data_IF_150922184432
#
_entry.id   IF_150922184432
#
_cell.length_a   1.000
_cell.length_b   1.000
_cell.length_c   1.000
_cell.angle_alpha   90.00
_cell.angle_beta   90.00
_cell.angle_gamma   90.00
#
_symmetry.space_group_name_H-M   'P 1'
#
loop_
_entity.id
_entity.type
_entity.pdbx_description
1 polymer ?
#
# COMPACT_ATOMS: atom_id res chain seq x y z
N UNK A 1 16.75 -38.72 -16.08
CA UNK A 1 17.34 -37.46 -15.52
C UNK A 1 18.79 -36.95 -15.61
N UNK A 2 18.93 -36.19 -16.72
CA UNK A 2 20.26 -35.86 -17.32
C UNK A 2 21.38 -35.98 -15.69
N UNK A 3 22.17 -36.44 -15.56
CA UNK A 3 23.13 -36.49 -14.58
C UNK A 3 23.94 -34.99 -14.67
N UNK A 4 24.27 -34.31 -15.83
CA UNK A 4 24.75 -33.10 -16.01
C UNK A 4 23.79 -31.66 -15.91
N UNK A 5 22.86 -32.29 -15.72
CA UNK A 5 21.65 -31.02 -15.76
C UNK A 5 22.16 -30.41 -14.21
N UNK A 6 22.25 -28.90 -14.75
CA UNK A 6 22.42 -27.68 -13.42
C UNK A 6 21.32 -27.78 -12.30
N UNK A 7 20.75 -27.70 -11.97
CA UNK A 7 19.35 -27.17 -11.41
C UNK A 7 19.72 -26.30 -10.19
N UNK A 8 18.87 -25.40 -9.66
CA UNK A 8 18.98 -24.40 -8.75
C UNK A 8 17.18 -24.02 -7.79
N UNK A 9 17.51 -23.41 -6.78
CA UNK A 9 16.02 -23.10 -6.09
C UNK A 9 15.26 -21.96 -7.00
N UNK A 10 14.26 -22.59 -6.47
CA UNK A 10 13.23 -20.92 -6.90
C UNK A 10 12.91 -20.06 -6.22
N UNK A 11 13.36 -19.38 -6.58
CA UNK A 11 13.67 -17.96 -5.41
C UNK A 11 12.24 -17.83 -5.04
N UNK A 12 11.17 -18.35 -5.30
CA UNK A 12 9.72 -17.80 -4.87
C UNK A 12 8.98 -18.53 -3.68
N UNK A 13 9.92 -19.44 -3.13
CA UNK A 13 9.50 -20.39 -2.29
C UNK A 13 10.40 -19.99 -0.66
N UNK A 14 9.32 -19.75 0.32
CA UNK A 14 9.46 -18.93 1.61
C UNK A 14 9.47 -20.14 2.73
N UNK A 15 10.17 -20.65 4.05
CA UNK A 15 9.31 -21.38 4.90
C UNK A 15 8.79 -20.35 5.68
N UNK A 16 7.34 -20.26 6.05
CA UNK A 16 6.96 -19.08 7.10
C UNK A 16 6.61 -19.65 7.85
N UNK A 17 6.19 -19.23 8.92
CA UNK A 17 5.76 -19.54 10.90
C UNK A 17 4.22 -19.08 10.95
N UNK A 18 3.15 -19.61 11.23
CA UNK A 18 1.53 -18.93 11.79
C UNK A 18 1.77 -19.88 12.96
N UNK A 19 1.91 -19.35 14.73
CA UNK A 19 1.72 -19.79 15.49
C UNK A 19 3.10 -20.37 15.93
N UNK A 20 3.05 -21.65 15.69
CA UNK A 20 3.59 -22.75 16.20
C UNK A 20 3.77 -23.86 14.70
N UNK A 21 3.37 -23.34 13.69
CA UNK A 21 3.24 -24.49 12.58
C UNK A 21 3.79 -23.51 11.45
N UNK A 22 5.37 -24.52 11.05
CA UNK A 22 6.06 -23.92 9.83
C UNK A 22 5.21 -24.51 8.62
N UNK A 23 5.24 -24.34 7.52
CA UNK A 23 4.86 -24.04 6.76
C UNK A 23 6.04 -24.12 5.23
N UNK A 24 5.84 -24.50 4.17
CA UNK A 24 6.73 -23.75 3.34
C UNK A 24 5.51 -23.10 2.13
N UNK A 25 6.10 -22.11 1.22
CA UNK A 25 4.96 -20.77 0.97
C UNK A 25 5.65 -20.54 -0.75
N UNK A 26 5.00 -20.41 -1.82
CA UNK A 26 5.17 -20.07 -2.85
C UNK A 26 4.72 -18.75 -3.00
N UNK A 27 5.43 -17.99 -3.30
CA UNK A 27 4.96 -16.75 -3.59
C UNK A 27 4.41 -16.00 -4.73
N UNK A 28 5.28 -16.85 -5.62
CA UNK A 28 4.56 -16.88 -7.18
C UNK A 28 3.24 -17.08 -7.56
N UNK A 29 2.93 -18.58 -7.06
CA UNK A 29 1.28 -19.47 -6.76
C UNK A 29 0.11 -18.90 -5.90
N UNK A 30 1.12 -18.49 -4.67
CA UNK A 30 0.41 -18.94 -3.33
C UNK A 30 -0.13 -20.23 -2.79
N UNK A 31 0.54 -21.08 -3.32
CA UNK A 31 0.49 -22.41 -2.74
C UNK A 31 1.59 -21.89 -1.60
N UNK A 32 0.68 -23.19 -0.43
CA UNK A 32 1.27 -23.52 1.07
C UNK A 32 1.20 -24.90 1.11
N UNK A 33 2.04 -25.50 0.65
CA UNK A 33 2.79 -26.78 1.28
C UNK A 33 2.34 -27.62 2.71
N UNK A 34 1.82 -28.44 3.13
CA UNK A 34 1.53 -29.21 4.24
C UNK A 34 3.21 -29.20 5.21
N UNK A 35 3.00 -29.00 6.57
CA UNK A 35 4.17 -29.30 7.33
C UNK A 35 5.00 -30.95 7.60
N UNK A 36 4.62 -31.40 6.77
CA UNK A 36 5.18 -33.00 7.00
C UNK A 36 6.59 -32.77 5.91
N UNK A 37 6.50 -31.84 4.68
CA UNK A 37 7.80 -32.18 3.87
C UNK A 37 8.82 -31.33 4.10
N UNK A 38 8.48 -30.60 5.31
CA UNK A 38 9.66 -29.41 5.76
C UNK A 38 10.40 -30.25 6.98
N UNK A 39 9.19 -31.96 7.62
CA UNK A 39 10.35 -32.25 8.33
C UNK A 39 11.17 -33.57 8.24
N UNK A 40 10.88 -33.63 6.90
CA UNK A 40 11.98 -34.20 5.68
C UNK A 40 13.38 -33.82 6.09
N UNK A 41 14.27 -34.69 6.52
CA UNK A 41 15.68 -34.24 6.48
C UNK A 41 16.44 -34.10 5.12
N UNK A 42 16.33 -35.20 4.16
CA UNK A 42 16.52 -35.45 3.37
C UNK A 42 16.02 -33.98 2.04
N UNK A 43 15.01 -33.89 2.20
CA UNK A 43 14.21 -32.21 1.83
C UNK A 43 15.41 -31.11 2.01
N UNK A 44 15.54 -30.87 3.30
CA UNK A 44 16.66 -29.92 3.48
C UNK A 44 18.41 -30.26 3.20
N UNK A 45 18.72 -31.11 3.15
CA UNK A 45 19.96 -31.46 2.60
C UNK A 45 19.99 -31.20 1.28
N UNK A 46 19.01 -31.75 0.80
CA UNK A 46 18.89 -31.20 -1.36
C UNK A 46 18.72 -29.99 -0.95
N UNK A 47 17.98 -29.43 -0.50
CA UNK A 47 17.51 -27.92 -0.90
C UNK A 47 18.95 -27.09 -0.39
N UNK A 48 19.50 -27.12 0.69
CA UNK A 48 21.01 -26.86 0.97
C UNK A 48 22.07 -26.66 0.13
N UNK A 49 22.24 -27.76 -0.62
CA UNK A 49 22.89 -28.35 -1.36
C UNK A 49 22.84 -27.67 -2.72
N UNK A 50 21.24 -26.89 -3.35
CA UNK A 50 21.32 -26.16 -4.32
C UNK A 50 20.93 -24.58 -3.93
N UNK A 51 21.27 -24.17 -2.78
CA UNK A 51 21.31 -22.40 -2.41
C UNK A 51 22.65 -21.91 -3.43
N UNK A 52 23.43 -22.44 -4.36
CA UNK A 52 23.44 -22.62 -5.34
C UNK A 52 23.77 -23.54 -6.60
N UNK A 53 23.46 -23.18 -7.74
CA UNK A 53 23.46 -23.84 -9.37
C UNK A 53 24.43 -24.63 -8.91
N UNK A 54 24.16 -25.95 -9.20
CA UNK A 54 24.95 -27.21 -8.82
C UNK A 54 24.15 -28.20 -9.97
N UNK A 55 24.91 -29.31 -10.28
CA UNK A 55 24.83 -30.38 -11.25
C UNK A 55 24.29 -31.34 -9.95
N UNK A 56 23.29 -32.54 -11.05
CA UNK A 56 22.50 -33.87 -9.93
C UNK A 56 24.21 -34.75 -9.78
N UNK A 57 25.14 -34.70 -10.40
CA UNK A 57 26.33 -35.66 -9.95
C UNK A 57 26.64 -34.72 -8.86
N UNK A 58 27.06 -33.80 -9.08
CA UNK A 58 27.57 -32.89 -7.43
C UNK A 58 26.75 -33.78 -6.62
N UNK A 59 25.66 -33.71 -6.83
CA UNK A 59 24.91 -34.19 -5.17
C UNK A 59 24.86 -34.97 -4.64
N UNK A 60 24.90 -36.33 -6.07
CA UNK A 60 25.03 -37.71 -5.55
C UNK A 60 26.39 -37.94 -5.08
N UNK A 61 27.76 -37.41 -5.22
CA UNK A 61 29.51 -37.38 -4.75
C UNK A 61 29.24 -36.61 -3.34
N UNK A 62 28.11 -35.46 -2.96
CA UNK A 62 28.27 -34.72 -1.81
C UNK A 62 27.10 -34.97 -0.79
N UNK A 63 26.30 -35.51 -0.81
CA UNK A 63 24.81 -36.04 0.17
C UNK A 63 25.74 -37.48 0.15
N UNK A 64 25.63 -37.31 1.87
CA UNK A 64 26.21 -38.61 2.09
C UNK A 64 24.37 -40.07 2.34
N UNK A 65 24.29 -40.24 1.17
CA UNK A 65 22.80 -41.25 1.49
C UNK A 65 23.08 -41.74 0.27
N UNK A 66 21.86 -42.90 -0.16
CA UNK A 66 22.17 -43.74 -1.07
C UNK A 66 21.58 -43.15 -2.30
N UNK A 67 22.15 -43.11 -3.42
CA UNK A 67 22.20 -42.35 -4.94
C UNK A 67 20.88 -42.19 -5.27
N UNK A 68 19.76 -43.48 -5.00
CA UNK A 68 18.18 -43.60 -5.73
C UNK A 68 17.57 -42.63 -4.49
N UNK A 69 17.84 -42.66 -3.09
CA UNK A 69 16.96 -41.75 -2.22
C UNK A 69 17.24 -40.60 -2.72
N UNK A 70 18.44 -39.56 -2.85
CA UNK A 70 18.78 -38.26 -3.16
C UNK A 70 18.19 -38.27 -4.91
N UNK A 71 18.06 -38.90 -5.75
CA UNK A 71 17.82 -39.05 -7.14
C UNK A 71 16.28 -38.16 -6.45
N UNK A 72 15.59 -39.63 -6.11
CA UNK A 72 13.92 -39.12 -5.48
C UNK A 72 13.53 -38.34 -5.01
N UNK A 73 14.37 -37.66 -3.83
CA UNK A 73 14.30 -36.66 -3.48
C UNK A 73 14.62 -35.56 -4.34
N UNK A 74 15.80 -35.39 -5.23
CA UNK A 74 15.40 -34.27 -6.38
C UNK A 74 14.81 -34.12 -7.39
N UNK A 75 13.89 -35.13 -7.59
CA UNK A 75 13.21 -35.21 -8.69
C UNK A 75 11.38 -34.99 -8.07
N UNK A 76 11.57 -34.84 -6.32
CA UNK A 76 10.30 -34.70 -6.27
C UNK A 76 10.24 -33.20 -6.04
N UNK A 77 11.46 -32.73 -5.81
CA UNK A 77 11.93 -30.91 -5.62
C UNK A 77 11.66 -30.39 -7.28
N UNK A 78 11.95 -30.92 -7.75
CA UNK A 78 11.64 -30.62 -9.75
C UNK A 78 9.70 -30.54 -9.64
N UNK A 79 9.57 -31.66 -9.04
CA UNK A 79 7.86 -31.87 -9.65
C UNK A 79 7.19 -31.06 -8.43
N UNK A 80 7.50 -30.81 -7.42
CA UNK A 80 7.20 -29.38 -6.72
C UNK A 80 7.48 -28.27 -7.30
N UNK A 81 7.98 -27.82 -8.56
CA UNK A 81 8.59 -26.62 -8.85
C UNK A 81 10.09 -25.93 -8.28
N UNK A 82 10.42 -26.69 -6.82
CA UNK A 82 11.38 -25.92 -5.90
C UNK A 82 12.55 -26.23 -6.56
N UNK A 83 13.17 -26.96 -7.46
CA UNK A 83 14.49 -27.21 -8.24
C UNK A 83 13.37 -26.76 -9.79
N UNK A 84 14.46 -25.70 -10.13
CA UNK A 84 14.44 -25.52 -11.62
C UNK A 84 15.40 -25.64 -12.39
N UNK A 85 15.48 -26.18 -13.96
CA UNK A 85 16.52 -26.14 -15.02
C UNK A 85 17.31 -24.97 -14.79
N UNK A 86 18.55 -25.49 -14.72
CA UNK A 86 19.29 -23.64 -15.05
C UNK A 86 19.65 -23.17 -16.43
N UNK A 87 18.65 -23.28 -17.48
CA UNK A 87 18.63 -22.66 -18.57
C UNK A 87 19.39 -21.64 -18.60
N UNK A 88 20.70 -21.52 -18.74
CA UNK A 88 21.52 -20.15 -19.45
C UNK A 88 21.29 -19.52 -20.48
N UNK A 89 20.08 -20.26 -21.22
CA UNK A 89 19.83 -19.68 -22.26
C UNK A 89 18.99 -18.87 -22.57
N UNK A 90 17.91 -18.47 -21.53
CA UNK A 90 17.05 -18.18 -21.01
C UNK A 90 17.75 -16.19 -20.76
N UNK A 91 17.39 -15.48 -21.66
CA UNK A 91 17.86 -14.10 -21.74
C UNK A 91 17.43 -13.03 -20.72
N UNK A 92 16.96 -13.60 -19.45
CA UNK A 92 17.35 -13.00 -18.63
C UNK A 92 18.20 -13.52 -17.44
N UNK A 93 19.18 -13.11 -17.69
CA UNK A 93 20.00 -13.11 -16.45
C UNK A 93 19.52 -13.39 -14.70
N UNK A 94 18.70 -14.40 -14.41
CA UNK A 94 18.79 -14.43 -12.90
C UNK A 94 20.29 -15.20 -11.96
N UNK A 95 20.61 -15.61 -13.11
CA UNK A 95 22.26 -16.06 -11.86
C UNK A 95 23.17 -15.40 -11.95
N UNK A 96 23.12 -14.18 -11.99
CA UNK A 96 24.02 -12.70 -11.92
C UNK A 96 23.34 -12.00 -10.60
N UNK A 97 22.19 -11.89 -9.98
CA UNK A 97 22.08 -11.41 -8.67
C UNK A 97 22.25 -12.35 -7.62
N UNK A 98 23.75 -12.74 -7.19
CA UNK A 98 23.99 -12.69 -5.85
C UNK A 98 23.34 -11.33 -4.81
N UNK A 99 22.37 -11.83 -4.29
CA UNK A 99 21.52 -10.92 -3.79
C UNK A 99 22.69 -9.65 -2.72
N UNK A 100 23.00 -8.91 -3.30
CA UNK A 100 24.13 -7.89 -2.26
C UNK A 100 23.81 -8.05 -0.92
N UNK A 101 24.76 -7.49 -0.01
CA UNK A 101 24.80 -8.07 1.47
C UNK A 101 24.13 -6.96 1.77
N UNK A 102 23.30 -5.89 1.45
CA UNK A 102 22.40 -4.80 1.42
C UNK A 102 21.43 -5.25 1.50
N UNK A 103 20.54 -6.50 0.24
CA UNK A 103 19.68 -7.15 0.18
C UNK A 103 19.05 -8.07 0.77
N UNK A 104 20.13 -8.95 1.55
CA UNK A 104 19.79 -10.45 2.05
C UNK A 104 19.55 -9.26 3.83
N UNK A 105 20.25 -8.19 4.05
CA UNK A 105 19.86 -7.32 5.15
C UNK A 105 18.14 -6.59 5.32
N UNK A 106 17.72 -6.76 4.35
CA UNK A 106 16.39 -6.24 3.69
C UNK A 106 15.59 -6.83 3.21
N UNK A 107 15.41 -8.33 3.81
CA UNK A 107 14.50 -9.62 2.83
C UNK A 107 13.43 -9.22 2.88
N UNK A 108 12.55 -8.19 3.77
CA UNK A 108 10.94 -7.84 4.17
C UNK A 108 10.95 -6.80 2.82
N UNK A 109 11.70 -6.17 2.74
CA UNK A 109 11.48 -5.17 1.58
C UNK A 109 11.35 -5.77 -0.59
N UNK A 110 12.40 -6.58 -0.08
CA UNK A 110 12.71 -7.71 -1.40
C UNK A 110 11.12 -8.68 -1.21
N UNK A 111 10.52 -9.27 -0.72
CA UNK A 111 9.19 -10.01 -0.07
C UNK A 111 8.53 -9.37 -0.80
N UNK A 112 8.29 -7.87 0.08
CA UNK A 112 7.22 -6.73 -0.47
C UNK A 112 7.26 -6.91 -2.00
N UNK A 113 8.57 -6.34 -2.58
CA UNK A 113 8.72 -6.05 -4.19
C UNK A 113 8.07 -7.65 -4.75
N UNK A 114 8.66 -8.84 -4.43
CA UNK A 114 8.72 -9.71 -5.36
C UNK A 114 7.30 -10.02 -5.36
N UNK A 115 6.41 -9.79 -4.34
CA UNK A 115 4.99 -10.71 -4.23
C UNK A 115 4.28 -9.53 -4.48
N UNK A 116 4.46 -8.46 -5.08
CA UNK A 116 3.78 -7.22 -5.59
C UNK A 116 4.00 -7.25 -7.16
N UNK A 117 4.94 -7.23 -7.34
CA UNK A 117 5.89 -7.23 -9.00
C UNK A 117 5.44 -8.26 -10.06
N UNK A 118 5.82 -9.80 -9.59
CA UNK A 118 5.57 -10.88 -10.51
C UNK A 118 4.60 -11.69 -9.95
N UNK A 119 3.50 -11.25 -10.60
CA UNK A 119 2.15 -11.42 -10.76
C UNK A 119 1.66 -11.56 -12.08
N UNK A 120 0.25 -12.66 -12.18
CA UNK A 120 -0.17 -12.32 -13.96
C UNK A 120 -0.52 -10.99 -13.61
N UNK A 121 -0.61 -10.78 -15.15
CA UNK A 121 -1.28 -9.58 -15.17
C UNK A 121 -2.63 -9.99 -16.59
N UNK A 122 -3.25 -9.56 -16.35
CA UNK A 122 -4.25 -9.24 -17.24
C UNK A 122 -4.14 -8.12 -18.26
N UNK A 123 -3.95 -9.04 -19.82
CA UNK A 123 -4.10 -7.88 -20.85
C UNK A 123 -5.28 -7.26 -21.12
N UNK A 124 -5.56 -6.05 -20.86
CA UNK A 124 -6.83 -5.24 -20.90
C UNK A 124 -6.87 -4.96 -22.87
N UNK A 125 -5.92 -5.31 -23.62
CA UNK A 125 -5.87 -5.42 -24.97
C UNK A 125 -6.61 -6.17 -25.43
N UNK A 126 -7.22 -7.17 -24.72
CA UNK A 126 -7.98 -8.60 -25.42
C UNK A 126 -8.91 -9.18 -24.26
N UNK A 127 -10.23 -8.27 -24.88
CA UNK A 127 -11.43 -8.75 -24.33
C UNK A 127 -11.76 -10.16 -23.70
N UNK A 128 -10.93 -11.43 -24.57
CA UNK A 128 -11.18 -12.93 -23.82
C UNK A 128 -10.62 -13.02 -22.76
N UNK A 129 -9.28 -12.42 -22.53
CA UNK A 129 -8.63 -12.48 -20.93
C UNK A 129 -9.22 -11.45 -19.74
N UNK A 130 -9.71 -10.13 -20.16
CA UNK A 130 -10.87 -9.40 -19.03
C UNK A 130 -12.10 -10.18 -18.99
N UNK A 131 -12.99 -10.75 -19.83
CA UNK A 131 -14.15 -11.61 -18.93
C UNK A 131 -13.43 -13.08 -18.28
N UNK A 132 -12.37 -13.46 -18.91
CA UNK A 132 -12.13 -14.77 -18.08
C UNK A 132 -11.21 -14.71 -16.80
N UNK A 133 -10.59 -13.50 -16.69
CA UNK A 133 -9.61 -13.43 -15.59
C UNK A 133 -9.95 -12.04 -14.44
N UNK A 134 -10.80 -11.10 -15.14
CA UNK A 134 -11.49 -10.62 -14.08
C UNK A 134 -12.84 -9.98 -14.08
N UNK A 135 -13.62 -10.30 -14.85
CA UNK A 135 -15.17 -10.31 -14.63
C UNK A 135 -15.44 -11.66 -14.31
N UNK A 136 -15.17 -12.92 -14.37
CA UNK A 136 -15.89 -13.91 -13.48
C UNK A 136 -15.22 -14.01 -11.96
N UNK A 137 -13.96 -13.91 -12.05
CA UNK A 137 -12.91 -13.38 -10.89
C UNK A 137 -14.26 -12.79 -9.68
N UNK A 138 -14.58 -11.49 -10.85
CA UNK A 138 -15.77 -10.60 -9.63
C UNK A 138 -16.66 -11.32 -9.59
N UNK A 139 -17.42 -11.58 -10.39
CA UNK A 139 -18.75 -11.70 -10.54
C UNK A 139 -19.07 -13.46 -9.55
N UNK A 140 -18.00 -13.86 -8.99
CA UNK A 140 -18.04 -15.30 -7.68
C UNK A 140 -18.02 -14.45 -6.74
N UNK A 141 -16.90 -13.11 -6.29
CA UNK A 141 -16.92 -12.45 -5.46
C UNK A 141 -17.96 -11.85 -4.70
N UNK A 142 -18.43 -10.98 -5.65
CA UNK A 142 -19.99 -10.20 -5.36
C UNK A 142 -21.00 -11.21 -4.90
N UNK A 143 -21.17 -12.51 -5.23
CA UNK A 143 -22.05 -13.46 -4.74
C UNK A 143 -21.96 -13.89 -3.34
N UNK A 144 -20.24 -13.91 -2.93
CA UNK A 144 -19.84 -15.01 -1.92
C UNK A 144 -19.93 -13.27 -0.42
N UNK A 145 -19.21 -12.00 -0.98
CA UNK A 145 -19.46 -11.06 -0.51
C UNK A 145 -19.78 -9.85 -0.59
N UNK A 146 -20.01 -9.00 0.28
CA UNK A 146 -20.73 -7.59 -0.61
C UNK A 146 -19.59 -6.15 -0.46
N UNK A 147 -18.92 -5.89 -1.33
CA UNK A 147 -18.12 -4.60 -1.71
C UNK A 147 -18.48 -3.77 -0.46
N UNK A 148 -17.09 -3.51 0.35
CA UNK A 148 -16.73 -2.93 1.59
C UNK A 148 -17.75 -1.12 0.88
N UNK A 149 -17.78 -0.45 1.65
CA UNK A 149 -18.80 1.05 1.13
C UNK A 149 -17.53 1.74 1.11
N UNK A 150 -18.02 2.77 0.48
CA UNK A 150 -16.94 3.67 -0.48
C UNK A 150 -16.93 5.16 0.87
N UNK A 151 -18.14 4.95 1.19
CA UNK A 151 -17.98 6.01 2.98
C UNK A 151 -17.49 5.25 3.82
N UNK A 152 -16.80 6.22 4.71
CA UNK A 152 -16.57 5.89 6.44
C UNK A 152 -17.33 6.93 6.89
N UNK A 153 -18.68 6.46 7.99
CA UNK A 153 -18.83 7.17 9.30
C UNK A 153 -18.03 6.98 10.41
N UNK A 154 -17.25 8.20 11.15
CA UNK A 154 -16.61 7.52 11.85
C UNK A 154 -17.22 7.62 13.35
N UNK A 155 -17.10 6.66 14.54
CA UNK A 155 -18.67 6.21 14.90
C UNK A 155 -18.49 7.36 16.74
N UNK A 156 -16.99 7.92 16.76
CA UNK A 156 -17.42 8.63 17.58
C UNK A 156 -16.90 10.33 17.35
N UNK A 157 -17.63 10.93 16.73
CA UNK A 157 -17.78 12.25 16.05
C UNK A 157 -19.22 12.40 15.18
N UNK A 158 -19.03 13.46 15.71
CA UNK A 158 -20.11 15.08 15.92
C UNK A 158 -20.07 15.44 14.09
N UNK A 159 -20.89 15.88 13.48
CA UNK A 159 -21.24 16.95 12.58
C UNK A 159 -20.86 18.46 12.95
N UNK A 160 -19.95 18.91 12.66
CA UNK A 160 -19.20 20.19 13.26
C UNK A 160 -19.39 20.85 11.70
N UNK A 161 -19.05 21.00 10.76
CA UNK A 161 -18.71 22.01 10.21
C UNK A 161 -19.18 21.90 8.30
N UNK A 162 -20.01 22.09 7.99
CA UNK A 162 -20.29 21.81 6.80
C UNK A 162 -19.39 22.74 5.77
N UNK A 163 -18.86 21.98 4.77
CA UNK A 163 -17.84 22.56 3.84
C UNK A 163 -18.39 22.66 2.62
N UNK A 164 -18.04 24.01 1.89
CA UNK A 164 -18.53 24.31 0.48
C UNK A 164 -17.98 23.52 -0.54
N UNK A 165 -18.86 22.68 -1.08
CA UNK A 165 -18.17 22.17 -2.71
C UNK A 165 -16.84 22.98 -3.38
N UNK A 166 -16.67 22.17 -4.55
CA UNK A 166 -15.37 22.70 -5.05
C UNK A 166 -15.83 23.97 -5.63
N UNK A 167 -15.11 25.19 -5.21
CA UNK A 167 -14.48 26.52 -5.79
C UNK A 167 -13.85 26.09 -7.37
N UNK A 168 -14.00 26.31 -8.74
CA UNK A 168 -13.31 25.78 -9.80
C UNK A 168 -11.47 26.95 -9.57
N UNK A 169 -10.54 26.46 -10.24
CA UNK A 169 -9.54 26.76 -10.57
C UNK A 169 -9.65 27.90 -11.41
N UNK A 170 -10.00 28.07 -12.32
CA UNK A 170 -10.23 29.44 -12.71
C UNK A 170 -10.87 30.63 -11.66
N UNK A 171 -11.06 30.73 -10.52
CA UNK A 171 -10.79 31.78 -9.75
C UNK A 171 -9.75 32.01 -9.72
N UNK A 172 -8.71 31.22 -9.43
CA UNK A 172 -7.60 31.30 -9.20
C UNK A 172 -6.41 31.70 -10.27
N UNK A 173 -6.91 31.46 -11.95
CA UNK A 173 -6.32 31.73 -12.88
C UNK A 173 -5.09 32.54 -13.01
N UNK A 174 -4.98 34.21 -12.32
CA UNK A 174 -4.13 34.85 -12.79
C UNK A 174 -2.79 34.63 -12.03
N UNK A 175 -2.67 33.21 -11.49
CA UNK A 175 -1.30 33.33 -10.40
C UNK A 175 -1.03 31.43 -10.86
N UNK A 176 -1.77 30.81 -11.67
CA UNK A 176 -1.03 29.04 -12.29
C UNK A 176 -0.47 29.38 -13.72
N UNK A 177 0.19 30.78 -13.75
CA UNK A 177 1.30 30.53 -14.81
C UNK A 177 2.65 28.96 -14.72
N UNK A 178 2.94 28.44 -15.51
CA UNK A 178 4.51 27.59 -16.05
C UNK A 178 4.95 27.67 -14.33
N UNK A 179 4.97 28.59 -13.35
CA UNK A 179 5.74 28.47 -12.01
C UNK A 179 5.06 27.40 -10.94
N UNK A 180 3.78 26.54 -11.24
CA UNK A 180 3.69 25.47 -10.44
C UNK A 180 4.62 24.55 -10.01
N UNK A 181 5.55 23.93 -10.88
CA UNK A 181 6.99 23.34 -10.53
C UNK A 181 8.28 24.48 -10.45
N UNK A 182 8.03 25.40 -10.20
CA UNK A 182 9.15 26.27 -9.53
C UNK A 182 8.76 26.87 -8.39
N UNK A 183 9.77 26.87 -7.16
CA UNK A 183 9.77 27.04 -5.67
C UNK A 183 9.18 28.10 -5.32
N UNK A 184 8.81 29.29 -6.62
CA UNK A 184 8.69 30.82 -5.91
C UNK A 184 7.21 31.06 -6.56
N UNK A 185 6.63 30.57 -6.10
CA UNK A 185 4.45 30.82 -6.13
C UNK A 185 4.52 31.78 -5.15
N UNK A 186 4.41 33.17 -5.56
CA UNK A 186 4.12 34.22 -4.59
C UNK A 186 2.33 33.69 -3.81
N UNK A 187 2.38 33.74 -2.74
CA UNK A 187 0.98 33.32 -2.40
C UNK A 187 -0.11 34.24 -2.20
N UNK A 188 -1.38 33.14 -2.06
CA UNK A 188 -2.74 33.89 -2.07
C UNK A 188 -3.14 34.79 -0.83
N UNK A 189 -2.17 33.59 0.46
CA UNK A 189 -3.06 34.47 1.56
C UNK A 189 -2.26 33.05 2.52
N UNK A 190 -1.25 33.98 3.44
CA UNK A 190 -0.87 33.45 4.76
C UNK A 190 -1.45 32.83 6.06
N UNK A 191 -3.18 33.21 6.25
CA UNK A 191 -3.66 32.94 7.32
C UNK A 191 -4.13 31.56 6.90
N UNK A 192 -4.27 30.74 7.81
CA UNK A 192 -4.74 29.25 7.52
C UNK A 192 -6.52 29.56 8.36
N UNK A 193 -7.12 28.90 7.43
CA UNK A 193 -8.32 29.14 7.75
C UNK A 193 -9.40 27.52 7.62
N UNK A 194 -10.29 27.62 7.67
CA UNK A 194 -11.33 26.09 7.38
C UNK A 194 -11.49 26.28 6.05
N UNK A 195 -11.53 27.27 5.26
CA UNK A 195 -11.97 27.66 4.01
C UNK A 195 -10.66 27.12 2.69
N UNK A 196 -9.67 27.48 3.66
CA UNK A 196 -8.21 26.85 3.16
C UNK A 196 -8.44 25.18 2.98
N UNK A 197 -8.60 24.60 4.18
CA UNK A 197 -8.56 22.86 5.12
C UNK A 197 -9.64 22.76 3.42
N UNK A 198 -10.82 23.30 3.02
CA UNK A 198 -11.49 22.73 2.66
C UNK A 198 -11.02 22.78 0.62
N UNK A 199 -10.19 23.65 0.68
CA UNK A 199 -10.21 23.77 -0.55
C UNK A 199 -9.22 22.79 -0.58
N UNK A 200 -7.95 22.01 0.19
CA UNK A 200 -7.33 20.98 0.08
C UNK A 200 -8.20 19.74 -0.15
N UNK A 201 -8.98 19.49 0.37
CA UNK A 201 -9.82 18.62 0.92
C UNK A 201 -10.66 18.16 -0.73
N UNK A 202 -11.02 19.24 -1.00
CA UNK A 202 -11.93 19.59 -2.54
C UNK A 202 -11.19 18.89 -3.71
N UNK A 203 -9.78 19.71 -3.44
CA UNK A 203 -8.26 18.82 -4.92
C UNK A 203 -7.83 17.89 -4.46
N UNK A 204 -8.08 17.24 -3.19
CA UNK A 204 -7.45 15.99 -2.95
C UNK A 204 -8.05 14.78 -2.68
N UNK A 205 -8.83 14.66 -2.12
CA UNK A 205 -10.00 13.77 -1.13
C UNK A 205 -11.53 13.91 -1.31
N UNK A 206 -11.83 14.38 -2.10
CA UNK A 206 -13.19 14.91 -1.81
C UNK A 206 -13.97 14.07 -2.97
N UNK A 207 -15.23 14.09 -3.25
CA UNK A 207 -16.08 13.40 -3.99
C UNK A 207 -16.33 14.45 -5.35
N UNK A 208 -15.96 14.42 -6.45
CA UNK A 208 -16.17 14.85 -7.92
C UNK A 208 -17.24 14.16 -8.73
N UNK A 209 -17.58 13.20 -8.41
CA UNK A 209 -18.32 12.31 -9.36
C UNK A 209 -18.66 10.59 -8.97
N UNK A 210 -19.58 10.25 -9.35
CA UNK A 210 -19.78 8.78 -9.33
C UNK A 210 -19.43 7.92 -11.07
N UNK A 211 -18.96 6.95 -10.89
CA UNK A 211 -18.63 5.72 -11.70
C UNK A 211 -19.57 4.48 -11.63
N UNK A 212 -19.78 3.86 -12.65
CA UNK A 212 -20.92 2.64 -12.70
C UNK A 212 -19.70 1.80 -13.02
N UNK A 213 -19.09 0.74 -12.19
CA UNK A 213 -18.28 -0.62 -12.13
C UNK A 213 -18.72 -1.74 -12.79
N UNK A 214 -18.13 -2.39 -13.08
CA UNK A 214 -18.12 -3.82 -13.76
C UNK A 214 -18.69 -4.80 -12.26
N UNK A 215 -19.48 -5.36 -12.24
CA UNK A 215 -19.88 -6.22 -10.49
C UNK A 215 -19.78 -5.53 -9.85
N UNK A 216 -19.25 -4.70 -9.40
CA UNK A 216 -19.61 -4.04 -8.30
C UNK A 216 -20.28 -2.58 -8.04
N UNK A 217 -21.16 -2.06 -9.06
CA UNK A 217 -22.07 -1.68 -9.19
C UNK A 217 -21.16 0.24 -9.08
N UNK A 218 -21.97 1.33 -8.72
CA UNK A 218 -21.83 2.35 -8.11
C UNK A 218 -20.78 2.75 -7.18
N UNK A 219 -19.73 3.73 -7.88
CA UNK A 219 -18.63 3.91 -7.20
C UNK A 219 -18.10 5.61 -7.24
N UNK A 220 -17.45 5.98 -6.33
CA UNK A 220 -17.16 7.73 -6.05
C UNK A 220 -16.54 7.66 -7.26
N UNK A 221 -16.10 9.13 -7.58
CA UNK A 221 -14.84 9.58 -8.17
C UNK A 221 -13.94 10.45 -7.10
N UNK A 222 -12.93 10.92 -7.26
CA UNK A 222 -12.31 11.95 -6.33
C UNK A 222 -10.95 12.59 -7.33
N UNK A 223 -10.65 13.72 -7.09
CA UNK A 223 -9.88 14.45 -8.09
C UNK A 223 -8.27 13.72 -8.16
N UNK A 224 -8.31 12.19 -7.48
CA UNK A 224 -7.37 11.84 -7.78
C UNK A 224 -7.38 10.49 -8.26
N UNK A 225 -6.45 9.65 -9.22
CA UNK A 225 -7.20 8.30 -9.26
C UNK A 225 -7.02 7.14 -8.07
N UNK A 226 -7.68 5.93 -8.39
CA UNK A 226 -7.55 5.12 -7.67
C UNK A 226 -7.95 4.18 -8.30
N UNK A 227 -6.85 2.77 -8.13
CA UNK A 227 -7.38 1.35 -8.47
C UNK A 227 -8.72 0.94 -8.44
N UNK A 228 -9.61 0.97 -9.47
CA UNK A 228 -10.84 0.00 -9.25
C UNK A 228 -11.83 1.39 -8.63
N UNK A 229 -11.40 2.21 -8.61
CA UNK A 229 -12.51 3.16 -8.39
C UNK A 229 -12.42 2.71 -6.60
N UNK A 230 -11.71 2.15 -5.72
CA UNK A 230 -11.80 1.52 -4.23
C UNK A 230 -11.58 3.32 -3.49
N UNK A 231 -10.86 4.03 -3.75
CA UNK A 231 -10.71 5.12 -2.91
C UNK A 231 -10.48 4.82 -1.00
N UNK A 232 -8.85 3.88 -1.19
CA UNK A 232 -9.03 3.54 0.04
C UNK A 232 -8.63 4.40 1.07
N UNK A 233 -8.15 5.64 1.09
CA UNK A 233 -7.97 6.70 1.81
C UNK A 233 -9.20 7.38 2.75
N UNK A 234 -8.87 7.62 3.78
CA UNK A 234 -9.84 8.87 4.91
C UNK A 234 -8.75 9.36 5.27
N UNK A 235 -9.54 10.86 5.98
CA UNK A 235 -8.14 12.73 6.44
C UNK A 235 -9.06 12.30 7.70
N UNK A 236 -7.98 12.21 8.31
CA UNK A 236 -8.16 13.25 9.98
C UNK A 236 -7.46 14.38 9.75
N UNK A 237 -8.32 15.49 10.39
CA UNK A 237 -7.72 16.64 10.36
C UNK A 237 -7.55 17.52 11.88
N UNK A 238 -6.13 17.26 12.24
CA UNK A 238 -5.83 17.96 13.34
C UNK A 238 -5.39 18.99 13.48
N UNK A 239 -6.28 20.18 13.97
CA UNK A 239 -6.19 21.61 13.98
C UNK A 239 -5.60 21.89 15.74
N UNK A 240 -4.71 22.90 15.58
CA UNK A 240 -4.17 23.22 16.51
C UNK A 240 -4.66 24.82 16.62
N UNK A 241 -4.19 25.25 17.75
CA UNK A 241 -4.89 26.83 17.66
C UNK A 241 -4.86 28.01 16.76
N UNK A 242 -5.13 28.89 16.68
CA UNK A 242 -5.48 29.99 15.62
C UNK A 242 -5.43 29.93 14.39
N UNK A 243 -5.90 29.00 13.99
CA UNK A 243 -6.77 28.73 12.37
C UNK A 243 -8.43 29.45 12.53
N UNK A 244 -8.69 29.91 11.54
CA UNK A 244 -9.51 30.51 11.54
C UNK A 244 -10.81 29.88 10.78
N UNK A 245 -12.01 30.13 11.79
CA UNK A 245 -13.03 29.71 11.08
C UNK A 245 -13.77 27.67 12.02
N UNK A 246 -12.53 27.22 12.42
CA UNK A 246 -12.31 26.34 12.98
C UNK A 246 -11.92 25.99 14.75
N UNK A 247 -12.62 25.23 15.32
CA UNK A 247 -12.06 25.33 16.94
C UNK A 247 -10.63 24.06 17.16
N UNK A 248 -10.10 24.72 17.71
CA UNK A 248 -8.91 23.01 18.18
C UNK A 248 -9.60 21.93 18.42
N UNK A 249 -9.16 21.25 17.81
CA UNK A 249 -9.80 19.62 17.69
C UNK A 249 -9.31 18.45 16.63
N UNK A 250 -9.52 17.37 16.45
CA UNK A 250 -9.27 16.39 15.82
C UNK A 250 -10.98 16.06 14.79
N UNK A 251 -10.79 16.10 13.73
CA UNK A 251 -12.07 15.79 12.74
C UNK A 251 -11.76 14.82 11.87
N UNK A 252 -12.63 14.04 11.09
CA UNK A 252 -12.97 13.24 10.22
C UNK A 252 -13.17 13.92 8.93
N UNK A 253 -12.73 13.65 7.92
CA UNK A 253 -13.49 14.00 6.87
C UNK A 253 -14.01 13.65 6.13
N UNK A 254 -16.19 13.79 6.13
CA UNK A 254 -16.96 12.53 6.04
C UNK A 254 -16.91 13.18 4.28
N UNK A 255 -16.82 12.29 3.60
CA UNK A 255 -17.08 12.62 2.16
C UNK A 255 -18.22 12.46 1.48
N UNK A 256 -19.10 11.49 2.05
CA UNK A 256 -20.45 11.15 2.09
C UNK A 256 -21.52 12.43 1.71
N UNK A 257 -21.15 13.56 3.29
CA UNK A 257 -21.94 14.82 3.66
C UNK A 257 -20.79 15.77 3.12
N UNK A 258 -19.83 15.63 3.02
CA UNK A 258 -18.74 16.92 2.16
C UNK A 258 -18.76 18.04 3.50
N UNK A 259 -18.38 17.45 4.51
CA UNK A 259 -18.35 17.92 6.00
C UNK A 259 -17.05 17.26 6.80
N UNK A 260 -16.71 18.17 7.63
CA UNK A 260 -15.76 17.81 9.07
C UNK A 260 -16.79 17.35 9.81
N UNK A 261 -16.66 16.13 10.51
CA UNK A 261 -17.29 15.63 11.96
C UNK A 261 -15.97 15.79 13.17
N UNK A 262 -16.12 16.59 14.32
CA UNK A 262 -15.61 17.00 14.96
C UNK A 262 -15.30 15.21 15.90
N UNK A 263 -14.16 15.07 16.31
CA UNK A 263 -13.49 13.65 16.57
C UNK A 263 -14.07 13.96 17.92
N UNK A 264 -14.72 13.50 19.32
CA UNK A 264 -14.54 13.65 20.78
C UNK A 264 -13.24 12.71 20.99
N UNK A 265 -12.28 13.14 21.49
CA UNK A 265 -11.22 12.84 22.18
C UNK A 265 -10.56 14.41 22.79
N UNK A 266 -9.70 13.71 24.19
CA UNK A 266 -9.34 14.48 25.01
C UNK A 266 -8.58 15.86 24.53
N UNK A 267 -8.38 17.45 24.59
CA UNK A 267 -7.77 17.84 24.38
C UNK A 267 -5.87 17.58 24.71
N UNK A 268 -5.46 16.72 25.55
CA UNK A 268 -4.63 16.54 25.54
C UNK A 268 -4.29 14.96 24.78
N UNK A 269 -4.83 14.50 24.01
CA UNK A 269 -4.82 13.27 22.97
C UNK A 269 -4.79 14.51 21.78
N UNK A 270 -5.54 15.48 21.52
CA UNK A 270 -5.35 16.20 20.19
C UNK A 270 -3.78 16.66 20.28
N UNK A 271 -3.39 17.24 21.35
CA UNK A 271 -1.77 17.68 21.20
C UNK A 271 -0.97 16.84 21.68
N UNK A 272 -1.49 15.78 21.74
CA UNK A 272 0.09 14.43 21.67
C UNK A 272 0.09 13.86 19.95
N UNK A 273 -1.40 14.00 19.33
CA UNK A 273 -1.49 14.19 17.76
C UNK A 273 -0.39 15.32 16.99
N UNK A 274 -0.84 16.35 17.68
CA UNK A 274 0.13 17.16 16.74
C UNK A 274 1.83 17.12 16.65
N UNK A 275 2.15 16.77 18.10
CA UNK A 275 3.47 16.78 18.99
C UNK A 275 3.68 14.94 17.47
N UNK A 276 2.75 13.77 17.74
CA UNK A 276 3.47 12.61 17.21
C UNK A 276 3.45 13.01 15.85
N UNK A 277 2.77 13.49 15.11
CA UNK A 277 2.86 13.79 13.72
C UNK A 277 4.00 14.82 13.06
N UNK A 278 4.69 15.30 13.90
CA UNK A 278 5.51 16.48 13.46
C UNK A 278 7.01 15.19 13.45
N UNK A 279 7.34 14.71 12.94
CA UNK A 279 8.56 13.56 13.12
C UNK A 279 9.71 13.64 12.23
N UNK A 280 9.29 14.90 11.58
CA UNK A 280 10.79 15.10 11.11
C UNK A 280 11.28 16.45 10.94
N UNK A 281 10.76 16.86 11.88
CA UNK A 281 11.03 18.54 12.26
C UNK A 281 11.31 19.32 11.48
N UNK A 282 10.41 19.21 10.28
CA UNK A 282 10.71 19.92 9.00
C UNK A 282 9.77 21.45 9.06
N UNK A 283 9.28 21.57 9.85
CA UNK A 283 8.92 22.94 9.90
C UNK A 283 10.04 24.11 10.60
N UNK A 284 11.11 23.63 10.81
CA UNK A 284 12.16 24.36 11.28
C UNK A 284 11.98 25.16 12.50
N UNK A 285 11.45 24.66 13.56
CA UNK A 285 11.11 25.27 14.66
C UNK A 285 9.26 25.66 14.89
N UNK A 286 8.69 25.82 13.62
CA UNK A 286 7.34 26.00 13.78
C UNK A 286 6.33 25.01 14.56
N UNK A 287 5.17 25.57 14.76
CA UNK A 287 4.64 24.44 15.41
C UNK A 287 3.47 24.12 14.57
N UNK A 288 2.83 22.93 14.28
CA UNK A 288 1.97 22.87 13.00
C UNK A 288 0.80 23.47 13.93
N UNK A 289 0.15 23.95 12.88
CA UNK A 289 -1.18 24.27 12.42
C UNK A 289 -2.22 23.58 11.98
N UNK A 290 -2.01 22.90 10.83
CA UNK A 290 -3.04 22.08 10.55
C UNK A 290 -2.20 20.41 10.08
N UNK A 291 -2.79 19.25 10.80
CA UNK A 291 -2.24 18.15 10.24
C UNK A 291 -3.36 17.08 9.24
N UNK A 292 -3.20 16.94 7.98
CA UNK A 292 -3.91 15.86 7.52
C UNK A 292 -3.23 14.85 7.42
N UNK A 293 -3.95 13.44 8.50
CA UNK A 293 -3.73 12.41 8.50
C UNK A 293 -4.25 11.33 7.79
N UNK A 294 -3.83 10.50 6.56
CA UNK A 294 -4.15 10.06 5.59
C UNK A 294 -4.20 8.51 5.85
N UNK A 295 -5.45 7.81 6.17
CA UNK A 295 -5.42 6.27 6.55
C UNK A 295 -6.27 5.85 5.43
N UNK A 296 -5.39 4.63 5.32
CA UNK A 296 -6.16 3.34 4.92
C UNK A 296 -6.71 2.32 5.24
N UNK A 297 -8.08 2.34 4.60
CA UNK A 297 -9.22 1.31 4.97
C UNK A 297 -8.55 0.17 3.47
N UNK A 298 -7.83 -1.30 4.33
CA UNK A 298 -7.35 -2.07 3.65
C UNK A 298 -8.71 -2.55 2.36
N UNK A 299 -9.56 -3.03 3.35
CA UNK A 299 -10.37 -4.07 3.02
C UNK A 299 -11.59 -3.84 1.13
N UNK A 300 -11.06 -2.27 1.12
CA UNK A 300 -11.68 -1.88 0.53
C UNK A 300 -10.47 -1.97 -1.43
N UNK A 301 -9.50 -1.68 -1.23
CA UNK A 301 -8.73 -2.52 -1.70
C UNK A 301 -8.34 -3.57 -2.49
N UNK A 302 -8.44 -4.49 -1.29
CA UNK A 302 -8.35 -5.71 -0.88
C UNK A 302 -10.02 -6.95 -1.80
N UNK A 303 -10.67 -5.92 -1.61
CA UNK A 303 -11.64 -6.34 -2.40
C UNK A 303 -11.31 -6.82 -4.29
N UNK A 304 -11.26 -5.60 -4.73
CA UNK A 304 -10.65 -5.59 -5.87
C UNK A 304 -9.66 -6.63 -6.08
N UNK A 305 -7.90 -5.92 -5.13
CA UNK A 305 -6.72 -7.00 -5.41
C UNK A 305 -7.16 -7.73 -4.30
N UNK A 306 -6.99 -9.28 -4.63
CA UNK A 306 -6.96 -10.00 -3.53
C UNK A 306 -5.62 -10.44 -3.07
N UNK A 307 -4.43 -10.00 -3.10
CA UNK A 307 -3.40 -10.22 -3.44
C UNK A 307 -2.58 -8.90 -2.92
N UNK A 308 -1.45 -9.55 -2.60
CA UNK A 308 -0.31 -8.11 -2.21
C UNK A 308 -0.03 -6.92 -2.56
N UNK A 309 -0.16 -6.83 -4.14
CA UNK A 309 -0.55 -5.38 -4.94
C UNK A 309 -1.77 -4.56 -4.36
N UNK A 310 -2.45 -5.42 -4.03
CA UNK A 310 -3.49 -4.66 -3.02
C UNK A 310 -3.25 -2.94 -2.42
N UNK A 311 -1.52 -3.44 -1.02
CA UNK A 311 -1.25 -2.56 -0.60
C UNK A 311 -0.30 -1.68 -1.46
N UNK A 312 0.39 -1.87 -2.65
CA UNK A 312 0.82 -1.19 -3.73
C UNK A 312 0.08 0.14 -4.60
N UNK A 313 -1.55 -0.61 -4.60
CA UNK A 313 -2.33 0.36 -5.03
C UNK A 313 -2.58 1.51 -4.22
N UNK A 314 -2.71 1.13 -2.98
CA UNK A 314 -2.52 1.94 -1.77
C UNK A 314 -1.69 3.32 -1.50
N UNK A 315 -0.68 2.72 -1.17
CA UNK A 315 0.89 3.72 -1.89
C UNK A 315 0.77 4.95 -2.88
N UNK A 316 0.02 4.13 -3.65
CA UNK A 316 0.32 5.29 -5.49
C UNK A 316 -1.49 6.18 -5.17
N UNK A 317 -2.54 5.71 -4.71
CA UNK A 317 -3.12 6.54 -4.46
C UNK A 317 -2.85 7.68 -3.51
N UNK A 318 -2.43 7.44 -2.05
CA UNK A 318 -1.31 8.21 -1.27
C UNK A 318 -0.41 9.26 -2.22
N UNK A 319 0.14 9.09 -2.73
CA UNK A 319 1.06 9.75 -3.77
C UNK A 319 0.68 10.54 -4.55
N UNK A 320 -0.65 10.18 -5.13
CA UNK A 320 -1.52 11.20 -6.13
C UNK A 320 -2.03 12.10 -5.09
N UNK A 321 -2.26 11.72 -3.65
CA UNK A 321 -2.63 13.02 -3.07
C UNK A 321 -2.07 13.67 -2.66
N UNK A 322 -0.76 13.41 -1.95
CA UNK A 322 0.16 14.32 -1.79
C UNK A 322 0.65 15.35 -2.95
N UNK A 323 0.28 15.11 -4.22
CA UNK A 323 0.87 15.30 -5.03
C UNK A 323 0.22 16.76 -5.37
N UNK A 324 -1.57 16.60 -5.36
CA UNK A 324 -2.40 17.32 -5.09
C UNK A 324 -2.57 18.19 -3.96
N UNK A 325 -1.82 17.51 -2.49
CA UNK A 325 -2.06 18.67 -1.52
C UNK A 325 -0.95 19.59 -1.90
N UNK A 326 -0.06 19.01 -2.56
CA UNK A 326 1.82 20.14 -2.18
C UNK A 326 1.36 21.16 -3.60
N UNK A 327 0.51 21.03 -5.05
CA UNK A 327 0.37 21.88 -5.73
C UNK A 327 -0.56 22.73 -5.23
N UNK A 328 -1.48 22.48 -4.28
CA UNK A 328 -2.92 23.32 -3.92
C UNK A 328 -2.19 24.25 -2.85
N UNK A 329 -0.88 23.53 -1.58
CA UNK A 329 -0.55 24.55 -0.79
C UNK A 329 0.25 25.01 -1.22
N UNK A 330 1.20 25.05 -2.36
CA UNK A 330 2.36 25.97 -3.35
C UNK A 330 1.61 27.11 -3.73
N UNK A 331 -0.09 26.81 -4.86
CA UNK A 331 -0.41 27.84 -4.96
C UNK A 331 -1.20 28.94 -3.79
N UNK A 332 -1.67 28.20 -3.03
CA UNK A 332 -1.76 28.92 -2.11
C UNK A 332 -0.83 29.83 -0.74
N UNK A 333 0.38 29.43 -1.16
CA UNK A 333 1.73 30.24 -0.56
C UNK A 333 2.02 29.65 1.43
N UNK A 334 1.28 28.29 1.25
CA UNK A 334 0.94 27.49 2.67
C UNK A 334 3.00 27.21 2.93
N UNK A 335 3.33 27.42 4.04
CA UNK A 335 4.50 26.64 4.39
C UNK A 335 4.25 24.99 5.19
N UNK A 336 3.90 24.15 3.91
CA UNK A 336 3.56 22.77 4.22
C UNK A 336 4.67 21.68 3.72
N UNK A 337 4.21 20.42 4.36
CA UNK A 337 5.22 19.45 3.41
C UNK A 337 4.69 18.09 3.96
N UNK A 338 4.85 16.95 3.26
CA UNK A 338 4.65 15.52 3.23
C UNK A 338 4.92 15.16 3.93
N UNK A 339 4.78 13.70 4.76
CA UNK A 339 5.54 12.88 5.76
C UNK A 339 4.84 11.84 5.80
N UNK A 340 5.72 11.05 5.31
CA UNK A 340 5.67 9.02 5.32
C UNK A 340 6.01 8.37 6.23
N UNK A 341 6.73 8.96 7.19
CA UNK A 341 7.00 8.30 8.60
C UNK A 341 5.58 9.04 9.23
N UNK A 342 5.24 8.44 10.64
CA UNK A 342 4.08 8.29 11.42
C UNK A 342 4.37 7.78 12.04
N UNK A 343 4.06 7.80 13.69
CA UNK A 343 3.98 7.29 15.12
C UNK A 343 2.65 6.23 14.63
N UNK A 344 2.34 5.20 13.84
CA UNK A 344 1.28 4.62 13.42
C UNK A 344 0.13 4.04 15.04
N UNK A 345 1.33 3.55 15.47
CA UNK A 345 0.56 2.49 16.72
C UNK A 345 0.20 3.66 17.95
N UNK A 346 0.80 4.87 18.28
CA UNK A 346 -0.16 5.86 18.76
C UNK A 346 -1.22 6.84 17.97
N UNK A 347 -0.83 6.90 16.85
CA UNK A 347 -2.02 7.76 16.60
C UNK A 347 -2.94 7.09 16.22
N UNK A 348 -3.14 5.69 16.07
CA UNK A 348 -4.10 4.39 15.48
C UNK A 348 -4.40 4.23 17.03
N UNK A 349 -4.02 4.38 18.22
CA UNK A 349 -4.73 3.94 19.77
C UNK A 349 -5.36 5.07 19.95
N UNK A 350 -5.06 6.87 19.68
CA UNK A 350 -5.57 8.10 20.53
C UNK A 350 -7.08 7.56 18.92
N UNK A 351 -6.60 7.76 17.86
CA UNK A 351 -7.61 7.70 17.09
C UNK A 351 -8.80 6.27 16.86
N UNK A 352 -8.44 5.35 17.90
CA UNK A 352 -9.48 4.38 18.16
C UNK A 352 -9.86 3.23 17.09
N UNK A 353 -8.47 3.18 15.68
CA UNK A 353 -8.27 2.64 15.01
C UNK A 353 -8.02 1.10 15.05
N UNK A 354 -8.55 0.17 14.10
CA UNK A 354 -8.03 -1.29 14.05
C UNK A 354 -6.73 -1.37 13.34
N UNK A 355 -5.92 -1.89 13.75
CA UNK A 355 -4.57 -1.48 12.86
C UNK A 355 -4.62 -2.56 11.74
N UNK A 356 -5.27 -3.76 11.67
CA UNK A 356 -5.84 -4.75 10.89
C UNK A 356 -6.77 -4.41 9.77
N UNK A 357 -7.57 -3.27 10.09
CA UNK A 357 -8.61 -2.87 8.86
C UNK A 357 -8.25 -1.75 8.32
N UNK A 358 -7.38 -1.02 9.41
CA UNK A 358 -7.25 1.17 9.02
C UNK A 358 -6.19 1.23 9.62
N UNK A 359 -5.08 1.82 8.85
CA UNK A 359 -3.90 2.14 9.06
C UNK A 359 -3.67 3.67 8.36
N UNK A 360 -2.65 4.46 9.97
CA UNK A 360 -2.28 5.63 9.27
C UNK A 360 -1.08 5.40 8.56
N UNK A 361 -1.17 5.91 7.22
CA UNK A 361 0.31 5.74 6.03
C UNK A 361 1.00 7.00 6.13
N UNK A 362 0.75 8.09 6.05
CA UNK A 362 0.90 9.47 5.72
C UNK A 362 0.38 10.89 6.74
N UNK A 363 1.21 11.77 6.49
CA UNK A 363 0.27 12.99 6.91
C UNK A 363 0.73 14.27 6.09
N UNK A 364 0.45 14.78 6.20
CA UNK A 364 0.63 16.58 5.26
C UNK A 364 0.18 17.53 6.18
N UNK A 365 1.43 17.71 6.58
CA UNK A 365 1.87 18.95 8.05
C UNK A 365 1.58 20.52 7.10
N UNK A 366 0.70 21.52 7.57
CA UNK A 366 1.12 22.60 7.28
C UNK A 366 1.29 23.57 8.92
N UNK A 367 2.51 24.48 8.79
CA UNK A 367 2.84 25.01 9.82
C UNK A 367 2.67 26.47 9.90
#
# INVERSE_FOLDING_TARGET
MDKNTILKICPSFQVRFIGSEKYLYRAKDRLAWEPDIIKNEMFWEVWEFFLKPRSVLEALESINHENDYVINAIKGLIDCGILEVNNIKDGYGYNKFILSKKLINNMESVFFHISTSRMNWVNYSKSKEIQELDHNEMDIKVREEQPPSNFKKYRNSIPKYDLAELIPLKFFKSKINNSIFSKEIEGLNNKISLDLINLLLNYSIAKVGTVEMYATGKHILKPVPSGGARHTTEAYIIVNDGVDGIDFGAYHFNVNNHRLDKINISSFDVNKLIIASNVLVRGKGKKPKVIILHSCIFERSMFRYREARSYRVMHFDLGHIHANEIIVGSILGLDCTESYSVPENLIESILSLNPLKESVMSSFIIY
#
